data_IF_502447126498
#
_entry.id   IF_502447126498
#
_cell.length_a   1.000
_cell.length_b   1.000
_cell.length_c   1.000
_cell.angle_alpha   90.00
_cell.angle_beta   90.00
_cell.angle_gamma   90.00
#
_symmetry.space_group_name_H-M   'P 1'
#
loop_
_entity.id
_entity.type
_entity.pdbx_description
1 polymer ?
#
# COMPACT_ATOMS: atom_id res chain seq x y z
N UNK A 1 -12.90 39.21 -50.68
CA UNK A 1 -13.32 40.58 -51.52
C UNK A 1 -14.10 40.99 -52.89
N UNK A 2 -14.96 41.66 -52.86
CA UNK A 2 -16.12 41.85 -53.73
C UNK A 2 -17.34 41.22 -53.19
N UNK A 3 -18.27 41.92 -52.35
CA UNK A 3 -19.45 42.99 -52.98
C UNK A 3 -19.91 42.14 -54.18
N UNK A 4 -21.65 41.96 -54.12
CA UNK A 4 -22.61 42.86 -52.97
C UNK A 4 -24.18 42.99 -53.85
N UNK A 5 -25.05 42.88 -53.34
CA UNK A 5 -26.24 42.82 -53.33
C UNK A 5 -27.15 43.25 -54.31
N UNK A 6 -28.52 42.55 -54.59
CA UNK A 6 -29.73 43.25 -55.39
C UNK A 6 -31.38 42.78 -54.45
N UNK A 7 -32.19 43.85 -54.07
CA UNK A 7 -33.18 43.24 -53.16
C UNK A 7 -34.26 43.37 -54.33
N UNK A 8 -35.52 43.23 -53.77
CA UNK A 8 -37.19 43.47 -54.59
C UNK A 8 -37.88 43.39 -53.85
N UNK A 9 -38.73 43.71 -53.33
CA UNK A 9 -40.12 44.13 -52.52
C UNK A 9 -41.29 44.10 -53.55
N UNK A 10 -42.83 44.18 -53.23
CA UNK A 10 -43.47 44.57 -53.58
C UNK A 10 -44.79 43.20 -53.00
N UNK A 11 -45.76 44.10 -51.93
CA UNK A 11 -46.72 44.94 -51.65
C UNK A 11 -47.90 44.87 -52.85
N UNK A 12 -49.08 43.99 -51.33
CA UNK A 12 -50.30 44.23 -51.86
C UNK A 12 -51.29 44.17 -52.75
N UNK A 13 -52.63 43.71 -52.36
CA UNK A 13 -54.00 43.87 -52.71
C UNK A 13 -55.06 43.28 -52.35
N UNK A 14 -55.77 43.75 -51.32
CA UNK A 14 -57.38 42.82 -50.91
C UNK A 14 -58.04 43.06 -52.21
N UNK A 15 -59.40 42.18 -52.45
CA UNK A 15 -60.64 42.40 -52.66
C UNK A 15 -61.61 41.81 -51.62
N UNK A 16 -62.96 42.32 -51.46
CA UNK A 16 -63.90 42.04 -50.68
C UNK A 16 -65.14 41.30 -51.73
N UNK A 17 -65.82 40.55 -50.81
CA UNK A 17 -66.82 40.45 -51.35
C UNK A 17 -67.39 38.58 -51.16
N UNK A 18 -68.98 38.19 -50.71
CA UNK A 18 -69.96 39.05 -49.92
C UNK A 18 -70.74 38.34 -49.61
N UNK A 19 -71.75 38.14 -48.48
CA UNK A 19 -72.42 37.72 -47.18
C UNK A 19 -73.69 36.72 -47.98
N UNK A 20 -74.21 35.52 -47.45
CA UNK A 20 -75.10 35.34 -46.90
C UNK A 20 -75.13 34.37 -45.93
N UNK A 21 -76.44 34.15 -45.34
CA UNK A 21 -77.09 33.69 -44.44
C UNK A 21 -77.50 32.78 -43.92
N UNK A 22 -77.43 31.73 -42.95
CA UNK A 22 -77.84 30.22 -42.86
C UNK A 22 -77.22 29.75 -41.84
N UNK A 23 -78.56 29.07 -40.05
CA UNK A 23 -78.37 28.25 -39.76
C UNK A 23 -77.41 27.78 -38.88
N UNK A 24 -78.37 28.06 -37.09
CA UNK A 24 -77.36 27.40 -36.13
C UNK A 24 -77.48 26.28 -36.40
N UNK A 25 -76.41 25.20 -36.17
CA UNK A 25 -76.11 23.98 -35.67
C UNK A 25 -75.51 23.04 -34.38
N UNK A 26 -75.65 23.13 -33.92
CA UNK A 26 -74.81 22.95 -32.22
C UNK A 26 -73.49 22.21 -32.37
N UNK A 27 -72.43 22.49 -31.71
CA UNK A 27 -71.31 21.95 -32.14
C UNK A 27 -71.20 20.83 -30.58
N UNK A 28 -71.03 19.82 -30.82
CA UNK A 28 -71.23 18.69 -29.87
C UNK A 28 -69.75 18.59 -29.20
N UNK A 29 -69.40 18.79 -27.52
CA UNK A 29 -68.50 19.31 -26.94
C UNK A 29 -67.71 18.01 -27.36
N UNK A 30 -66.33 18.26 -27.27
CA UNK A 30 -64.94 17.25 -27.37
C UNK A 30 -64.81 16.51 -25.98
N UNK A 31 -64.69 15.30 -26.08
CA UNK A 31 -64.55 14.85 -24.85
C UNK A 31 -62.82 14.90 -24.19
N UNK A 32 -62.43 15.19 -23.26
CA UNK A 32 -61.31 15.54 -22.76
C UNK A 32 -60.13 14.53 -22.83
N UNK A 33 -58.76 14.96 -24.17
CA UNK A 33 -57.84 13.77 -23.95
C UNK A 33 -57.41 12.99 -22.66
N UNK A 34 -57.97 11.45 -22.47
CA UNK A 34 -57.46 10.73 -21.49
C UNK A 34 -56.02 10.46 -21.73
N UNK A 35 -55.48 11.24 -20.89
CA UNK A 35 -53.96 11.21 -20.72
C UNK A 35 -53.59 10.02 -20.55
N UNK A 36 -52.94 8.80 -21.67
CA UNK A 36 -52.21 7.51 -21.35
C UNK A 36 -51.02 8.25 -20.88
N UNK A 37 -50.75 8.40 -19.67
CA UNK A 37 -49.38 8.58 -18.91
C UNK A 37 -48.68 6.98 -19.42
N UNK A 38 -47.74 7.42 -20.22
CA UNK A 38 -46.90 6.04 -21.00
C UNK A 38 -46.00 6.99 -19.82
N UNK A 39 -46.09 5.51 -18.36
CA UNK A 39 -45.28 5.41 -17.82
C UNK A 39 -43.44 4.98 -18.29
N UNK A 40 -42.78 5.26 -19.24
CA UNK A 40 -41.63 4.92 -19.77
C UNK A 40 -40.76 5.16 -18.68
N UNK A 41 -40.66 3.32 -18.09
CA UNK A 41 -39.62 2.79 -16.83
C UNK A 41 -38.50 3.37 -17.78
N UNK A 42 -37.84 4.12 -17.85
CA UNK A 42 -36.39 4.43 -17.81
C UNK A 42 -36.16 4.07 -16.45
N UNK A 43 -36.04 2.99 -16.51
CA UNK A 43 -34.73 2.29 -15.83
C UNK A 43 -33.52 2.98 -16.20
N UNK A 44 -32.95 4.07 -16.24
CA UNK A 44 -31.93 4.65 -16.34
C UNK A 44 -31.20 4.64 -14.92
N UNK A 45 -30.88 3.82 -14.21
CA UNK A 45 -29.80 3.14 -13.31
C UNK A 45 -28.70 3.74 -14.31
N UNK A 46 -28.36 4.88 -14.27
CA UNK A 46 -27.17 5.56 -14.46
C UNK A 46 -26.18 5.00 -13.41
N UNK A 47 -25.53 3.52 -13.40
CA UNK A 47 -24.55 3.55 -12.61
C UNK A 47 -23.55 4.30 -12.18
N UNK A 48 -23.41 4.75 -10.92
CA UNK A 48 -22.87 5.97 -11.02
C UNK A 48 -21.34 5.98 -10.86
N UNK A 49 -20.77 6.49 -11.91
CA UNK A 49 -19.55 6.43 -12.48
C UNK A 49 -18.59 6.28 -11.60
N UNK A 50 -18.77 7.61 -10.18
CA UNK A 50 -18.53 6.87 -8.71
C UNK A 50 -18.30 6.42 -8.24
N UNK A 51 -19.36 4.82 -8.12
CA UNK A 51 -18.92 4.24 -7.62
C UNK A 51 -17.73 2.98 -7.42
N UNK A 52 -17.59 2.91 -8.99
CA UNK A 52 -16.22 2.02 -9.53
C UNK A 52 -14.75 2.81 -8.63
N UNK A 53 -14.53 4.00 -8.63
CA UNK A 53 -13.64 4.97 -8.12
C UNK A 53 -13.37 5.02 -6.94
N UNK A 54 -14.91 5.04 -6.36
CA UNK A 54 -14.34 5.25 -4.74
C UNK A 54 -14.30 3.48 -4.13
N UNK A 55 -14.76 2.50 -4.64
CA UNK A 55 -14.44 1.40 -4.53
C UNK A 55 -13.12 0.61 -4.43
N UNK A 56 -12.54 1.61 -5.22
CA UNK A 56 -10.86 1.28 -5.73
C UNK A 56 -10.31 1.88 -4.42
N UNK A 57 -9.87 3.07 -4.55
CA UNK A 57 -10.01 3.79 -3.32
C UNK A 57 -10.14 3.60 -2.17
N UNK A 58 -11.23 3.17 -1.49
CA UNK A 58 -11.13 1.93 -0.03
C UNK A 58 -10.37 0.63 -0.07
N UNK A 59 -10.24 -0.34 -1.13
CA UNK A 59 -9.40 -1.30 -1.32
C UNK A 59 -7.63 -0.89 -1.49
N UNK A 60 -8.07 0.34 -1.97
CA UNK A 60 -6.35 0.33 -2.17
C UNK A 60 -5.79 1.20 -0.34
N UNK A 61 -6.96 2.16 0.01
CA UNK A 61 -6.97 2.17 1.60
C UNK A 61 -6.63 1.22 2.40
N UNK A 62 -7.59 0.01 2.24
CA UNK A 62 -7.38 -1.69 3.27
C UNK A 62 -5.69 -1.82 3.08
N UNK A 63 -5.53 -1.94 1.76
CA UNK A 63 -3.92 -2.70 1.35
C UNK A 63 -2.80 -1.78 1.89
N UNK A 64 -2.94 -0.36 2.14
CA UNK A 64 -1.83 0.58 2.77
C UNK A 64 -2.35 0.34 4.40
N UNK A 65 -3.47 0.35 4.97
CA UNK A 65 -3.56 -0.31 6.41
C UNK A 65 -2.87 -1.33 6.98
N UNK A 66 -3.31 -2.33 5.90
CA UNK A 66 -1.82 -3.76 6.39
C UNK A 66 -0.83 -3.53 6.24
N UNK A 67 -0.21 -2.34 5.66
CA UNK A 67 0.97 -2.28 6.02
C UNK A 67 1.45 -1.12 7.25
N UNK A 68 0.68 -0.33 7.49
CA UNK A 68 0.85 0.45 8.71
C UNK A 68 0.70 -0.50 9.95
N UNK A 69 -0.06 -1.45 9.96
CA UNK A 69 0.01 -2.60 11.02
C UNK A 69 1.06 -3.35 11.04
N UNK A 70 1.52 -3.35 10.23
CA UNK A 70 2.89 -4.54 9.78
C UNK A 70 3.28 -4.83 10.82
N UNK A 71 4.06 -3.95 10.73
CA UNK A 71 5.64 -3.01 11.55
C UNK A 71 5.31 -3.45 12.75
N UNK A 72 4.16 -2.44 13.56
CA UNK A 72 4.11 -2.66 14.93
C UNK A 72 3.27 -3.84 15.62
N UNK A 73 2.98 -4.39 14.83
CA UNK A 73 2.58 -5.99 15.24
C UNK A 73 3.60 -7.05 14.96
N UNK A 74 4.29 -6.95 14.28
CA UNK A 74 5.82 -7.60 13.74
C UNK A 74 6.94 -7.29 15.14
N UNK A 75 6.93 -6.20 15.62
CA UNK A 75 7.89 -5.43 16.57
C UNK A 75 7.32 -6.11 17.96
N UNK A 76 6.02 -5.89 18.07
CA UNK A 76 5.25 -6.31 19.61
C UNK A 76 5.43 -7.58 19.90
N UNK A 77 5.10 -8.45 18.98
CA UNK A 77 5.25 -9.80 19.27
C UNK A 77 6.76 -10.73 19.23
N UNK A 78 7.50 -9.82 18.62
CA UNK A 78 8.59 -10.34 18.62
C UNK A 78 9.81 -9.84 20.23
N UNK A 79 9.32 -8.38 20.66
CA UNK A 79 9.52 -8.36 21.97
C UNK A 79 9.20 -8.72 22.61
N UNK A 80 7.52 -9.52 23.02
CA UNK A 80 6.87 -10.19 23.93
C UNK A 80 7.72 -11.53 23.75
N UNK A 81 8.02 -12.20 22.40
CA UNK A 81 8.60 -13.54 22.62
C UNK A 81 10.25 -13.41 23.24
N UNK A 82 10.72 -12.11 22.84
CA UNK A 82 12.43 -12.10 23.57
C UNK A 82 12.40 -11.67 24.80
N UNK A 83 11.28 -10.82 25.44
CA UNK A 83 11.45 -10.74 27.07
C UNK A 83 11.25 -12.05 27.83
N UNK A 84 10.33 -13.02 27.09
CA UNK A 84 9.73 -14.16 28.02
C UNK A 84 10.23 -15.56 27.57
N UNK A 85 11.55 -15.44 26.61
CA UNK A 85 11.68 -16.76 26.29
C UNK A 85 13.49 -17.04 26.79
N UNK A 86 13.60 -18.31 27.92
CA UNK A 86 14.38 -18.51 28.27
C UNK A 86 15.26 -18.51 27.45
N UNK A 87 16.49 -18.45 27.75
CA UNK A 87 17.87 -18.42 27.34
C UNK A 87 17.98 -17.23 25.93
N UNK A 88 17.18 -16.57 25.88
CA UNK A 88 16.76 -15.47 25.05
C UNK A 88 18.09 -14.31 24.93
N UNK A 89 19.25 -14.14 24.51
CA UNK A 89 19.99 -12.79 24.73
C UNK A 89 19.74 -11.74 23.56
N UNK A 90 19.51 -10.52 23.65
CA UNK A 90 19.24 -9.66 22.85
C UNK A 90 20.46 -9.12 21.93
N UNK A 91 21.51 -9.48 23.14
CA UNK A 91 22.91 -9.04 22.31
C UNK A 91 23.58 -10.27 21.41
N UNK A 92 23.04 -11.49 21.82
CA UNK A 92 23.90 -12.75 21.32
C UNK A 92 22.90 -13.22 20.29
N UNK A 93 21.44 -12.79 20.02
CA UNK A 93 20.50 -13.83 19.45
C UNK A 93 19.64 -12.62 18.70
N UNK A 94 19.63 -13.12 17.04
CA UNK A 94 18.88 -12.32 16.17
C UNK A 94 17.85 -12.51 15.99
N UNK A 95 16.84 -11.46 15.99
CA UNK A 95 15.01 -12.38 16.36
C UNK A 95 14.43 -13.61 15.59
N UNK A 96 15.40 -13.59 14.46
CA UNK A 96 14.96 -14.95 13.76
C UNK A 96 15.12 -16.11 14.39
N UNK A 97 15.80 -16.55 15.39
CA UNK A 97 16.31 -17.50 16.69
C UNK A 97 15.12 -17.69 17.21
N UNK A 98 13.85 -16.79 17.67
CA UNK A 98 12.85 -17.07 18.16
C UNK A 98 12.02 -17.98 17.57
N UNK A 99 12.18 -18.04 16.45
CA UNK A 99 11.67 -19.80 15.70
C UNK A 99 11.58 -20.76 16.09
N UNK A 100 12.91 -21.23 17.20
CA UNK A 100 13.66 -22.24 17.36
C UNK A 100 12.86 -22.68 18.75
N UNK A 101 12.41 -23.80 18.90
CA UNK A 101 11.86 -24.59 20.18
C UNK A 101 10.44 -24.86 19.92
N UNK A 102 10.21 -24.89 21.19
CA UNK A 102 8.73 -25.52 21.52
C UNK A 102 7.80 -24.07 21.11
N UNK A 103 8.05 -22.71 21.30
CA UNK A 103 7.51 -21.50 20.99
C UNK A 103 7.76 -21.42 19.66
N UNK A 104 8.45 -21.70 18.67
CA UNK A 104 9.09 -21.46 17.82
C UNK A 104 7.94 -20.83 16.61
N UNK A 105 6.86 -21.78 16.67
CA UNK A 105 5.75 -21.63 15.79
C UNK A 105 5.34 -19.98 15.90
N UNK A 106 5.20 -19.55 16.80
CA UNK A 106 4.80 -17.80 17.35
C UNK A 106 5.91 -16.98 16.31
N UNK A 107 6.48 -16.80 16.01
CA UNK A 107 7.55 -16.61 15.38
C UNK A 107 7.57 -16.63 14.19
N UNK A 108 6.91 -17.95 13.34
CA UNK A 108 6.63 -18.51 12.19
C UNK A 108 5.87 -17.81 11.81
N UNK A 109 4.79 -17.90 12.61
CA UNK A 109 3.44 -17.03 12.32
C UNK A 109 3.93 -15.97 12.15
N UNK A 110 4.43 -14.60 13.05
CA UNK A 110 4.98 -13.29 12.95
C UNK A 110 5.41 -13.32 11.68
N UNK A 111 6.37 -14.02 11.32
CA UNK A 111 7.06 -13.81 9.91
C UNK A 111 6.13 -13.69 8.78
N UNK A 112 4.87 -14.87 8.71
CA UNK A 112 4.14 -15.27 7.48
C UNK A 112 2.81 -13.93 7.62
N UNK A 113 2.86 -13.89 8.67
CA UNK A 113 1.46 -12.73 8.89
C UNK A 113 2.28 -11.21 8.26
N UNK A 114 3.21 -11.02 8.74
CA UNK A 114 3.82 -9.68 8.50
C UNK A 114 4.64 -9.62 6.91
N UNK A 115 4.70 -10.70 6.27
CA UNK A 115 5.11 -11.20 5.19
C UNK A 115 3.50 -10.12 4.08
N UNK A 116 2.66 -11.61 4.52
CA UNK A 116 0.74 -10.99 3.95
C UNK A 116 0.90 -9.54 3.90
N UNK A 117 0.97 -8.97 4.91
CA UNK A 117 0.89 -7.67 5.27
C UNK A 117 1.38 -6.77 4.82
N UNK A 118 2.80 -6.92 4.78
CA UNK A 118 3.53 -6.26 3.35
C UNK A 118 3.60 -6.14 2.06
N UNK A 119 3.01 -7.46 1.91
CA UNK A 119 2.78 -7.84 0.30
C UNK A 119 1.54 -7.15 0.24
N UNK A 120 0.45 -7.05 0.90
CA UNK A 120 -0.53 -6.57 0.72
C UNK A 120 -0.15 -5.39 0.36
N UNK A 121 0.82 -4.52 1.41
CA UNK A 121 0.68 -2.92 1.51
C UNK A 121 1.54 -2.53 -0.11
N UNK A 122 2.60 -3.42 -0.67
CA UNK A 122 3.19 -3.56 -2.06
C UNK A 122 2.46 -2.90 -2.86
N UNK A 123 0.90 -4.18 -2.95
CA UNK A 123 -0.08 -3.88 -3.90
C UNK A 123 -0.55 -2.68 -4.00
N UNK A 124 -0.97 -2.03 -2.61
CA UNK A 124 -1.40 -0.79 -2.33
C UNK A 124 -0.86 0.42 -2.67
N UNK A 125 1.07 0.44 -2.44
CA UNK A 125 2.04 1.18 -3.02
C UNK A 125 2.10 1.55 -4.36
N UNK A 126 1.68 0.17 -5.33
CA UNK A 126 1.85 0.22 -6.35
C UNK A 126 0.61 0.82 -6.96
N UNK A 127 -0.69 0.76 -6.51
CA UNK A 127 -1.82 1.45 -6.75
C UNK A 127 -2.13 3.42 -6.68
N UNK A 128 -1.69 3.21 -5.14
CA UNK A 128 -1.25 4.43 -4.54
C UNK A 128 -0.17 5.61 -5.70
N UNK A 129 0.83 4.84 -5.99
CA UNK A 129 2.26 5.96 -6.73
C UNK A 129 2.12 5.45 -8.05
N UNK A 130 0.65 4.88 -9.01
CA UNK A 130 0.75 5.02 -10.32
C UNK A 130 0.94 5.91 -11.16
N UNK A 131 1.67 6.14 -11.97
CA UNK A 131 2.31 7.00 -13.32
C UNK A 131 3.34 8.67 -12.29
N UNK A 132 3.64 8.06 -11.02
CA UNK A 132 4.16 8.77 -10.05
C UNK A 132 5.97 8.21 -9.71
N UNK A 133 7.01 8.99 -9.41
CA UNK A 133 8.10 8.61 -9.24
C UNK A 133 8.03 7.64 -8.11
N UNK A 134 8.64 6.86 -7.79
CA UNK A 134 8.87 5.34 -6.96
C UNK A 134 7.50 4.11 -7.38
N UNK A 135 6.85 4.37 -7.76
CA UNK A 135 5.48 3.81 -8.66
C UNK A 135 5.94 2.15 -8.92
N UNK A 136 7.45 2.14 -9.25
CA UNK A 136 7.69 1.00 -10.15
C UNK A 136 8.63 0.26 -8.91
N UNK A 137 9.78 0.95 -8.61
CA UNK A 137 10.32 0.42 -7.50
C UNK A 137 10.25 0.08 -6.23
N UNK A 138 9.18 0.97 -5.66
CA UNK A 138 9.17 1.20 -4.19
C UNK A 138 8.26 -0.02 -3.94
N UNK A 139 7.33 -0.72 -4.46
CA UNK A 139 6.29 -1.51 -4.28
C UNK A 139 7.35 -2.51 -4.97
N UNK A 140 8.36 -3.12 -5.56
CA UNK A 140 9.07 -4.14 -6.00
C UNK A 140 10.10 -4.31 -4.98
N UNK A 141 10.40 -3.10 -4.28
CA UNK A 141 11.55 -3.57 -3.28
C UNK A 141 10.79 -3.99 -1.76
N UNK A 142 9.66 -3.13 -1.38
CA UNK A 142 8.89 -3.75 -0.71
C UNK A 142 8.26 -5.64 -0.92
N UNK A 143 7.79 -5.27 -1.97
CA UNK A 143 7.67 -6.66 -2.48
C UNK A 143 8.58 -7.96 -2.35
N UNK A 144 9.90 -7.18 -1.99
CA UNK A 144 11.02 -8.23 -2.55
C UNK A 144 11.00 -8.36 -0.55
N UNK A 145 11.38 -7.38 0.19
CA UNK A 145 10.74 -8.04 1.26
C UNK A 145 10.23 -8.57 2.07
N UNK A 146 9.02 -8.36 2.09
CA UNK A 146 7.89 -9.15 2.00
C UNK A 146 7.96 -10.61 1.87
N UNK A 147 8.22 -10.88 0.48
CA UNK A 147 8.54 -12.65 -0.17
C UNK A 147 10.05 -13.05 0.86
N UNK A 148 10.86 -12.22 1.01
CA UNK A 148 11.82 -12.82 1.68
C UNK A 148 11.39 -13.15 3.31
N UNK A 149 10.79 -12.23 4.07
CA UNK A 149 10.38 -12.50 5.05
C UNK A 149 9.38 -13.45 5.18
N UNK A 150 8.73 -14.12 4.21
CA UNK A 150 7.87 -15.34 3.83
C UNK A 150 9.18 -16.19 4.21
N UNK A 151 9.57 -16.38 3.18
CA UNK A 151 10.92 -17.50 3.10
C UNK A 151 11.38 -17.57 4.33
N UNK A 152 11.83 -16.66 5.45
CA UNK A 152 12.20 -16.79 7.13
C UNK A 152 11.16 -17.77 7.90
N UNK A 153 10.10 -17.02 7.17
CA UNK A 153 9.11 -18.28 8.13
C UNK A 153 9.15 -19.44 7.95
N UNK A 154 9.38 -19.55 6.60
CA UNK A 154 8.89 -21.33 5.66
C UNK A 154 10.53 -22.35 6.12
N UNK A 155 11.24 -21.62 5.84
CA UNK A 155 12.95 -22.02 5.99
C UNK A 155 13.32 -21.69 7.51
N UNK A 156 13.32 -23.03 8.64
CA UNK A 156 13.99 -22.48 9.72
C UNK A 156 15.28 -22.51 9.83
N UNK A 157 15.47 -21.21 10.57
CA UNK A 157 17.22 -21.23 11.36
C UNK A 157 17.94 -21.99 11.83
N UNK A 158 18.83 -22.30 11.48
CA UNK A 158 19.69 -23.37 12.76
C UNK A 158 20.16 -22.54 14.00
N UNK A 159 20.14 -23.65 15.17
CA UNK A 159 20.04 -23.73 16.26
C UNK A 159 21.57 -23.34 16.55
N UNK A 160 21.60 -22.32 17.50
CA UNK A 160 23.55 -22.06 17.98
C UNK A 160 23.51 -20.84 18.64
N UNK A 161 24.38 -20.53 19.00
CA UNK A 161 24.84 -19.34 19.85
C UNK A 161 24.18 -19.61 21.73
N UNK A 162 24.09 -21.04 21.83
CA UNK A 162 23.44 -21.54 23.31
C UNK A 162 21.90 -21.46 23.09
N UNK A 163 21.55 -21.23 21.78
CA UNK A 163 20.11 -20.44 21.75
C UNK A 163 19.18 -21.91 21.08
N UNK A 164 18.24 -22.79 21.42
CA UNK A 164 17.72 -22.37 22.53
C UNK A 164 18.63 -23.38 23.69
N UNK A 165 18.11 -23.28 24.76
CA UNK A 165 19.32 -24.30 26.03
C UNK A 165 19.49 -25.59 25.56
N UNK A 166 20.45 -25.68 25.49
CA UNK A 166 20.91 -27.27 24.95
C UNK A 166 21.81 -27.11 23.40
N UNK A 167 21.54 -26.09 22.73
CA UNK A 167 22.08 -25.80 21.73
C UNK A 167 23.75 -25.91 21.53
N UNK A 168 24.71 -25.75 20.31
CA UNK A 168 25.82 -25.79 20.32
C UNK A 168 26.12 -24.10 20.74
N UNK A 169 27.16 -23.47 21.77
CA UNK A 169 27.27 -22.41 21.98
C UNK A 169 28.11 -21.41 20.91
N UNK A 170 28.68 -22.13 20.10
CA UNK A 170 29.33 -21.33 18.86
C UNK A 170 28.53 -21.19 17.37
N UNK A 171 28.49 -20.27 16.52
CA UNK A 171 27.96 -19.85 15.30
C UNK A 171 27.27 -21.62 14.64
N UNK A 172 25.84 -21.51 14.54
CA UNK A 172 25.13 -22.37 13.82
C UNK A 172 25.85 -23.11 12.44
N UNK A 173 26.05 -24.55 12.66
CA UNK A 173 26.44 -25.08 11.30
C UNK A 173 25.25 -25.10 10.21
N UNK A 174 25.33 -24.32 9.36
CA UNK A 174 24.73 -23.81 8.31
C UNK A 174 23.93 -25.05 7.59
N UNK A 175 22.81 -25.44 7.87
CA UNK A 175 22.09 -26.59 7.20
C UNK A 175 21.96 -25.60 5.81
N UNK A 176 21.22 -26.79 5.02
CA UNK A 176 20.57 -25.73 3.37
C UNK A 176 19.36 -24.96 3.79
N UNK A 177 18.70 -25.26 4.86
CA UNK A 177 17.91 -24.58 4.75
C UNK A 177 18.19 -22.79 5.82
N UNK A 178 19.29 -23.22 6.38
CA UNK A 178 19.78 -21.92 7.26
C UNK A 178 20.06 -21.14 6.51
N UNK A 179 20.89 -21.99 5.47
CA UNK A 179 21.86 -20.89 4.24
C UNK A 179 20.35 -19.91 3.42
N UNK A 180 19.00 -20.80 2.74
CA UNK A 180 17.88 -19.95 2.76
C UNK A 180 17.77 -18.92 3.56
N UNK A 181 17.23 -19.00 5.14
CA UNK A 181 17.04 -18.62 6.13
C UNK A 181 17.56 -17.43 6.17
N UNK A 182 19.12 -17.48 5.87
CA UNK A 182 20.33 -16.31 6.38
C UNK A 182 20.13 -15.28 5.14
N UNK A 183 20.29 -16.20 3.98
CA UNK A 183 20.37 -15.14 2.36
C UNK A 183 19.25 -14.72 1.75
N UNK A 184 18.05 -15.29 1.91
CA UNK A 184 16.74 -14.81 2.19
C UNK A 184 16.38 -13.23 2.35
N UNK A 185 16.57 -13.36 3.69
CA UNK A 185 15.97 -12.03 4.46
C UNK A 185 17.02 -11.08 4.62
N UNK A 186 18.27 -11.75 4.35
CA UNK A 186 19.62 -10.24 4.16
C UNK A 186 19.52 -9.44 2.74
N UNK A 187 18.65 -10.50 1.85
CA UNK A 187 18.66 -9.78 0.54
C UNK A 187 17.34 -8.46 0.61
N UNK A 188 16.19 -9.19 1.37
CA UNK A 188 14.91 -8.49 1.93
C UNK A 188 14.98 -6.97 2.39
N UNK A 189 15.65 -6.92 3.88
CA UNK A 189 16.27 -6.16 4.41
C UNK A 189 17.17 -5.01 4.15
N UNK A 190 17.60 -5.37 2.93
CA UNK A 190 18.32 -4.70 2.08
C UNK A 190 17.42 -3.94 0.96
N UNK A 191 16.48 -4.45 0.70
CA UNK A 191 15.69 -4.34 -0.20
C UNK A 191 14.68 -3.22 0.29
N UNK A 192 14.35 -3.37 1.82
CA UNK A 192 13.42 -2.68 2.27
C UNK A 192 14.35 -1.10 2.56
N UNK A 193 15.71 -1.22 2.80
CA UNK A 193 16.05 0.06 3.67
C UNK A 193 16.47 0.97 1.80
N UNK A 194 16.64 0.30 0.62
CA UNK A 194 17.09 0.91 -0.58
C UNK A 194 15.74 1.54 -0.88
N UNK A 195 14.16 0.53 -0.46
CA UNK A 195 13.01 1.45 -0.53
C UNK A 195 12.59 2.84 -0.31
N UNK A 196 13.06 3.09 1.01
CA UNK A 196 13.54 4.28 1.37
C UNK A 196 14.02 5.21 0.59
N UNK A 197 15.30 4.94 0.12
CA UNK A 197 15.98 5.73 -0.90
C UNK A 197 14.44 6.69 -2.08
N UNK A 198 13.77 5.51 -2.85
CA UNK A 198 13.10 5.66 -3.43
C UNK A 198 11.93 6.30 -2.95
N UNK A 199 11.76 6.48 -1.40
CA UNK A 199 10.14 7.22 -0.91
C UNK A 199 10.86 8.80 -0.96
N UNK A 200 12.37 8.64 -0.57
CA UNK A 200 12.50 9.82 -0.79
C UNK A 200 12.67 10.73 -1.88
N UNK A 201 13.25 10.29 -3.01
CA UNK A 201 12.61 10.89 -4.58
C UNK A 201 11.37 11.23 -4.65
N UNK A 202 10.44 10.05 -4.50
CA UNK A 202 8.91 10.38 -4.20
C UNK A 202 8.75 11.71 -3.46
N UNK A 203 8.91 11.95 -2.28
CA UNK A 203 8.45 12.84 -1.42
C UNK A 203 9.17 14.39 -2.00
N UNK A 204 10.61 14.15 -2.50
CA UNK A 204 11.72 15.59 -2.85
C UNK A 204 10.57 15.50 -4.42
N UNK A 205 10.27 14.95 -4.73
CA UNK A 205 8.87 15.48 -5.82
C UNK A 205 8.08 16.46 -5.48
N UNK A 206 7.59 15.08 -4.61
CA UNK A 206 5.78 15.72 -4.43
C UNK A 206 6.27 17.47 -2.98
N UNK A 207 7.38 17.35 -3.28
CA UNK A 207 7.43 19.06 -2.33
C UNK A 207 7.36 18.92 -1.17
N UNK A 208 7.44 17.68 -0.47
CA UNK A 208 7.63 17.72 0.66
C UNK A 208 9.12 17.54 1.26
N UNK A 209 9.70 18.37 1.71
CA UNK A 209 11.15 17.88 1.78
C UNK A 209 11.58 17.04 3.59
N UNK A 210 10.32 17.72 4.55
CA UNK A 210 10.57 16.59 6.05
C UNK A 210 10.46 15.51 5.77
N UNK A 211 9.26 14.39 5.00
CA UNK A 211 9.30 13.00 4.63
C UNK A 211 10.76 12.63 3.58
N UNK A 212 11.29 13.41 2.79
CA UNK A 212 12.52 13.22 1.57
C UNK A 212 13.57 13.05 2.87
N UNK A 213 13.65 14.05 3.43
CA UNK A 213 15.04 14.11 4.46
C UNK A 213 14.81 12.29 5.54
N UNK A 214 13.46 12.13 6.10
CA UNK A 214 13.26 10.98 7.19
C UNK A 214 13.55 10.20 6.42
N UNK A 215 13.16 9.76 5.01
CA UNK A 215 13.37 8.81 4.24
C UNK A 215 14.63 8.59 3.70
N UNK A 216 15.36 9.53 4.08
CA UNK A 216 17.12 9.39 3.66
C UNK A 216 17.67 8.71 4.73
N UNK A 217 17.38 9.74 6.21
CA UNK A 217 17.93 9.16 7.37
C UNK A 217 17.88 7.96 8.24
N UNK A 218 16.35 7.41 7.47
CA UNK A 218 15.90 5.99 7.66
C UNK A 218 16.58 5.02 6.75
N UNK A 219 16.82 5.22 5.86
CA UNK A 219 17.84 4.46 4.77
C UNK A 219 19.04 3.80 5.44
N UNK A 220 20.03 5.29 5.59
CA UNK A 220 21.04 5.55 5.92
C UNK A 220 21.49 4.81 7.51
N UNK A 221 20.42 5.20 8.25
CA UNK A 221 20.41 4.50 9.16
C UNK A 221 20.18 2.87 10.06
N UNK A 222 19.24 2.67 8.85
CA UNK A 222 19.15 1.10 8.77
C UNK A 222 20.35 0.33 8.06
N UNK A 223 20.89 1.30 7.25
CA UNK A 223 21.70 0.56 6.60
C UNK A 223 23.55 0.50 7.57
N UNK A 224 23.35 1.75 8.36
CA UNK A 224 24.50 1.38 9.10
C UNK A 224 24.38 0.54 10.20
N UNK A 225 23.45 0.52 11.00
CA UNK A 225 22.85 -0.47 12.23
C UNK A 225 22.57 -1.86 11.42
N UNK A 226 22.59 -2.52 10.32
CA UNK A 226 22.09 -3.10 9.65
C UNK A 226 23.94 -4.23 9.68
N UNK A 227 24.70 -3.14 8.75
CA UNK A 227 26.18 -3.47 8.67
C UNK A 227 26.95 -3.48 9.84
N UNK A 228 26.98 -2.59 10.63
CA UNK A 228 27.50 -2.58 12.19
C UNK A 228 27.63 -4.23 12.92
N UNK A 229 26.94 -4.91 12.63
CA UNK A 229 27.01 -6.03 13.35
C UNK A 229 28.05 -6.76 12.98
N UNK A 230 28.80 -7.05 11.55
CA UNK A 230 30.25 -7.29 10.94
C UNK A 230 31.23 -6.52 11.66
N UNK A 231 30.86 -5.73 12.60
CA UNK A 231 32.17 -4.69 12.94
C UNK A 231 32.43 -5.02 14.82
N UNK A 232 31.46 -5.89 15.09
CA UNK A 232 31.35 -6.09 16.54
C UNK A 232 32.36 -7.88 17.53
N UNK A 233 32.61 -8.24 16.71
CA UNK A 233 33.27 -9.23 17.03
C UNK A 233 33.45 -10.22 15.95
N UNK A 234 34.41 -11.29 15.84
CA UNK A 234 35.35 -12.36 14.94
C UNK A 234 33.47 -13.25 14.56
N UNK A 235 33.04 -13.31 15.25
CA UNK A 235 31.74 -14.87 15.30
C UNK A 235 32.40 -15.94 15.83
N UNK A 236 33.59 -16.07 16.64
CA UNK A 236 33.95 -17.00 17.72
C UNK A 236 33.46 -17.20 18.76
N UNK A 237 33.56 -18.36 19.18
CA UNK A 237 33.29 -18.55 21.15
C UNK A 237 33.88 -17.47 21.85
N UNK A 238 33.74 -16.93 22.25
CA UNK A 238 33.89 -15.45 23.50
C UNK A 238 34.39 -14.36 22.71
N UNK A 239 34.23 -14.50 21.38
CA UNK A 239 33.97 -13.00 20.49
C UNK A 239 32.77 -13.08 19.38
N UNK A 240 31.27 -13.57 19.77
CA UNK A 240 30.45 -12.93 19.19
C UNK A 240 30.12 -11.78 18.35
N UNK A 241 29.21 -12.05 17.39
CA UNK A 241 28.63 -10.88 17.16
C UNK A 241 28.04 -10.25 18.23
N UNK A 242 27.46 -9.38 17.98
CA UNK A 242 26.42 -8.51 19.04
C UNK A 242 25.50 -7.92 17.84
N UNK A 243 24.31 -8.49 18.14
CA UNK A 243 23.09 -8.57 17.15
C UNK A 243 22.40 -7.27 17.38
N UNK A 244 22.56 -6.34 18.83
CA UNK A 244 21.20 -5.16 19.22
C UNK A 244 21.12 -3.96 17.64
N UNK A 245 22.44 -3.91 17.10
CA UNK A 245 21.98 -2.79 16.31
C UNK A 245 21.02 -3.48 14.86
N UNK A 246 20.88 -4.81 14.66
CA UNK A 246 20.47 -5.49 13.76
C UNK A 246 18.91 -5.54 14.84
N UNK A 247 18.31 -5.61 15.92
CA UNK A 247 17.27 -5.15 16.34
C UNK A 247 16.98 -3.78 16.35
N UNK A 248 18.02 -2.91 16.67
CA UNK A 248 17.24 -1.51 16.28
C UNK A 248 17.14 -1.01 14.74
N UNK A 249 17.81 -1.88 13.76
CA UNK A 249 17.92 -1.89 12.00
C UNK A 249 16.19 -1.97 12.37
N UNK A 250 15.89 -3.07 12.35
CA UNK A 250 14.57 -3.46 12.37
C UNK A 250 13.26 -3.25 13.15
N UNK A 251 13.80 -2.23 14.18
CA UNK A 251 12.50 -1.83 14.90
C UNK A 251 12.34 -0.65 13.80
N UNK A 252 13.24 0.09 13.74
CA UNK A 252 13.62 1.60 13.06
C UNK A 252 12.50 1.65 11.06
N UNK A 253 13.50 0.11 10.83
CA UNK A 253 13.01 -0.02 9.09
C UNK A 253 11.22 -0.04 9.10
N UNK A 254 11.36 -1.01 10.31
CA UNK A 254 9.54 -1.36 10.17
C UNK A 254 8.75 -0.71 11.00
N UNK A 255 9.08 -0.02 11.80
CA UNK A 255 8.06 1.22 11.85
C UNK A 255 8.29 2.29 10.91
N UNK A 256 9.54 2.49 10.28
CA UNK A 256 9.48 3.75 9.34
C UNK A 256 8.50 3.30 8.01
N UNK A 257 8.32 2.03 7.59
CA UNK A 257 7.63 1.70 6.37
C UNK A 257 6.13 1.63 7.06
N UNK A 258 6.03 1.25 8.37
CA UNK A 258 4.86 1.40 8.70
C UNK A 258 4.26 2.95 8.54
N UNK A 259 4.88 3.75 9.14
CA UNK A 259 4.85 5.31 8.65
C UNK A 259 4.72 5.68 7.23
N UNK A 260 5.32 4.83 6.54
CA UNK A 260 5.15 5.34 4.82
C UNK A 260 3.85 4.92 4.51
N UNK A 261 3.42 3.63 4.85
CA UNK A 261 2.32 3.00 4.19
C UNK A 261 0.98 3.99 4.81
N UNK A 262 1.04 4.41 6.07
CA UNK A 262 0.20 5.30 6.63
C UNK A 262 0.28 6.74 6.00
N UNK A 263 1.18 7.16 5.79
CA UNK A 263 1.55 8.67 5.18
C UNK A 263 0.93 8.22 3.30
N UNK A 264 0.86 7.24 2.86
CA UNK A 264 0.02 7.05 1.70
C UNK A 264 -1.17 6.99 2.21
N UNK A 265 -1.72 6.52 2.87
CA UNK A 265 -2.91 5.90 2.72
C UNK A 265 -4.03 7.66 3.09
N UNK A 266 -3.33 8.34 4.38
CA UNK A 266 -3.89 9.84 4.67
C UNK A 266 -4.07 10.68 3.75
N UNK A 267 -2.81 10.39 2.65
CA UNK A 267 -3.61 11.08 1.17
C UNK A 267 -4.32 10.87 0.35
N UNK A 268 -4.53 9.51 0.26
CA UNK A 268 -5.85 9.04 -0.43
C UNK A 268 -6.89 9.82 -0.06
N UNK A 269 -7.00 9.68 1.32
CA UNK A 269 -8.62 10.43 1.98
C UNK A 269 -8.69 11.72 1.93
N UNK A 270 -7.75 12.43 2.18
CA UNK A 270 -7.40 14.03 2.02
C UNK A 270 -7.46 14.43 0.29
N UNK A 271 -7.40 13.48 -0.44
CA UNK A 271 -7.23 13.78 -2.36
C UNK A 271 -8.90 13.67 -2.89
N UNK A 272 -9.91 12.75 -2.10
CA UNK A 272 -11.11 12.16 -2.24
C UNK A 272 -12.25 13.31 -2.08
N UNK A 273 -11.59 14.30 -0.89
CA UNK A 273 -12.41 15.28 -0.14
C UNK A 273 -12.86 16.56 -1.33
N UNK A 274 -11.77 16.78 -1.93
CA UNK A 274 -11.33 18.15 -2.80
C UNK A 274 -11.84 18.26 -4.39
N UNK A 275 -12.88 16.78 -4.71
CA UNK A 275 -13.45 16.51 -6.23
C UNK A 275 -14.96 17.02 -6.02
#
# INVERSE_FOLDING_TARGET
MATGHAPGRDRAAAVRGAVSSGARTRIPRPLPPRHIRRTVMTTNQLADPAAPASAVTIATGRLLTAGAVAGPLFIAVALAQAFTREGFDWSRHPTSMLALGDLGWIQITNFVVAAALFFASAVGIKRALRGKSGGTWAPILVGTFAVALFTAGVFPTDAGLGFPPGAPEGFPEFSWHGIVHAVGPTIGINALFVSFFVFARFFTRSKQPGWALASVAAGAVCIALGFSVNLTGTGEIGNEFNFLPLWFAMMTGWSYMSLLAWKLHSRLTSGGQGG
#
